data_IF_397872053081
#
_entry.id   IF_397872053081
#
_cell.length_a   1.000
_cell.length_b   1.000
_cell.length_c   1.000
_cell.angle_alpha   90.00
_cell.angle_beta   90.00
_cell.angle_gamma   90.00
#
_symmetry.space_group_name_H-M   'P 1'
#
loop_
_entity.id
_entity.type
_entity.pdbx_description
1 polymer ?
#
# COMPACT_ATOMS: atom_id res chain seq x y z
N UNK A 1 4.90 6.29 -4.31
CA UNK A 1 4.45 4.99 -5.42
C UNK A 1 5.02 3.80 -4.93
N UNK A 2 6.35 3.54 -5.95
CA UNK A 2 6.78 2.62 -6.36
C UNK A 2 7.39 1.95 -4.72
N UNK A 3 7.21 2.62 -4.09
CA UNK A 3 7.94 2.33 -2.13
C UNK A 3 7.08 1.02 -1.79
N UNK A 4 6.05 1.32 -2.06
CA UNK A 4 4.80 0.49 -1.35
C UNK A 4 5.45 -0.86 -1.78
N UNK A 5 5.81 -1.21 -3.80
CA UNK A 5 6.13 -2.03 -4.57
C UNK A 5 7.20 -3.09 -3.93
N UNK A 6 8.18 -2.06 -3.19
CA UNK A 6 9.63 -2.16 -3.19
C UNK A 6 9.84 -2.59 -1.80
N UNK A 7 9.14 -2.18 -0.56
CA UNK A 7 8.84 -2.84 0.36
C UNK A 7 8.60 -4.10 0.59
N UNK A 8 9.39 -4.73 1.38
CA UNK A 8 9.46 -6.64 1.51
C UNK A 8 8.27 -6.44 1.97
N UNK A 9 6.70 -7.68 1.60
CA UNK A 9 5.68 -7.87 1.91
C UNK A 9 4.67 -8.46 0.72
N UNK A 10 4.39 -9.62 1.02
CA UNK A 10 3.58 -10.54 0.21
C UNK A 10 1.98 -10.04 0.87
N UNK A 11 1.54 -9.91 1.87
CA UNK A 11 0.44 -9.95 2.31
C UNK A 11 1.15 -8.73 3.35
N UNK A 12 0.04 -7.91 3.79
CA UNK A 12 0.02 -6.88 5.20
C UNK A 12 -1.26 -6.24 5.62
N UNK A 13 -1.04 -5.73 6.86
CA UNK A 13 -2.07 -4.01 6.93
C UNK A 13 -1.64 -3.29 6.58
N UNK A 14 -2.64 -2.54 6.09
CA UNK A 14 -2.51 -1.01 5.50
C UNK A 14 -1.95 -0.24 6.34
N UNK A 15 -2.16 -0.85 7.89
CA UNK A 15 -1.94 0.42 8.88
C UNK A 15 -0.48 -0.13 9.37
N UNK A 16 0.29 -0.93 9.40
CA UNK A 16 1.61 -1.42 9.05
C UNK A 16 2.33 -1.15 8.05
N UNK A 17 1.82 -1.03 6.73
CA UNK A 17 2.70 -0.86 5.56
C UNK A 17 2.56 0.79 5.63
N UNK A 18 1.77 1.52 5.87
CA UNK A 18 1.46 2.92 6.23
C UNK A 18 2.85 3.53 7.36
N UNK A 19 2.92 2.30 8.34
CA UNK A 19 4.12 2.55 9.44
C UNK A 19 5.42 2.21 8.82
N UNK A 20 5.74 1.32 8.14
CA UNK A 20 6.82 1.10 7.15
C UNK A 20 7.22 2.07 6.55
N UNK A 21 6.28 2.76 5.30
CA UNK A 21 6.29 3.73 4.14
C UNK A 21 6.29 5.01 4.68
N UNK A 22 5.66 5.51 5.28
CA UNK A 22 5.07 6.99 5.96
C UNK A 22 6.43 8.24 5.36
N UNK A 23 7.38 7.71 5.92
CA UNK A 23 8.68 8.51 5.50
C UNK A 23 9.03 8.89 3.85
N UNK A 24 8.39 8.24 3.21
CA UNK A 24 8.49 8.58 1.73
C UNK A 24 7.12 9.18 1.34
N UNK A 25 6.27 9.72 2.30
CA UNK A 25 4.74 10.27 1.67
C UNK A 25 4.80 11.56 2.36
N UNK A 26 4.11 12.43 2.37
CA UNK A 26 4.10 14.11 2.56
C UNK A 26 3.26 13.92 3.33
N UNK A 27 2.01 13.18 3.28
CA UNK A 27 0.55 12.81 4.20
C UNK A 27 -0.03 11.62 3.82
N UNK A 28 -0.71 11.40 4.72
CA UNK A 28 -1.68 10.40 4.46
C UNK A 28 -2.27 10.59 3.37
N UNK A 29 -3.12 11.10 3.01
CA UNK A 29 -3.86 11.57 1.73
C UNK A 29 -2.86 10.72 0.38
N UNK A 30 -1.63 11.11 0.53
CA UNK A 30 -0.85 10.54 -0.59
C UNK A 30 -0.42 9.22 -0.55
N UNK A 31 -0.49 8.67 0.19
CA UNK A 31 -0.28 7.44 0.70
C UNK A 31 -1.45 6.86 0.21
N UNK A 32 -2.96 6.86 0.87
CA UNK A 32 -4.03 6.60 -0.02
C UNK A 32 -4.53 6.63 -1.25
N UNK A 33 -3.54 7.48 -1.79
CA UNK A 33 -3.74 7.85 -3.17
C UNK A 33 -2.61 6.51 -4.11
N UNK A 34 -1.50 6.40 -3.42
CA UNK A 34 -0.33 5.68 -4.34
C UNK A 34 -1.13 4.37 -3.98
N UNK A 35 -2.13 3.66 -3.04
CA UNK A 35 -2.66 2.28 -3.03
C UNK A 35 -3.90 2.23 -4.02
N UNK A 36 -4.69 3.24 -4.12
CA UNK A 36 -5.75 3.40 -5.26
C UNK A 36 -5.03 3.54 -6.82
N UNK A 37 -4.07 4.13 -6.69
CA UNK A 37 -3.48 4.16 -7.93
C UNK A 37 -2.87 2.43 -8.56
N UNK A 38 -2.00 1.93 -7.29
CA UNK A 38 -1.40 0.46 -7.14
C UNK A 38 -2.51 0.11 -8.06
N UNK A 39 -3.87 -0.41 -6.99
CA UNK A 39 -5.20 -1.55 -7.44
C UNK A 39 -5.50 -0.83 -8.96
N UNK A 40 -5.67 0.41 -9.29
CA UNK A 40 -6.21 0.40 -10.54
C UNK A 40 -5.19 -0.12 -12.00
N UNK A 41 -3.64 -0.06 -11.38
CA UNK A 41 -2.59 -0.82 -12.20
C UNK A 41 -2.67 -2.28 -11.97
N UNK A 42 -3.24 -3.05 -11.48
CA UNK A 42 -3.44 -4.32 -10.87
C UNK A 42 -2.34 -4.57 -10.54
N UNK A 43 -1.27 -3.93 -9.73
CA UNK A 43 -0.01 -4.54 -9.13
C UNK A 43 -0.49 -4.68 -7.32
N UNK A 44 -1.69 -4.42 -7.25
CA UNK A 44 -1.98 -4.92 -5.56
C UNK A 44 -2.86 -5.53 -5.66
N UNK A 45 -3.98 -5.95 -4.65
CA UNK A 45 -4.86 -6.31 -3.87
C UNK A 45 -5.26 -5.70 -2.83
N UNK A 46 -6.47 -5.45 -2.99
CA UNK A 46 -7.05 -4.78 -1.51
C UNK A 46 -7.84 -5.65 -0.81
N UNK A 47 -7.75 -6.16 0.05
CA UNK A 47 -8.80 -7.16 1.16
C UNK A 47 -9.73 -6.30 2.06
N UNK A 48 -10.74 -5.67 1.93
CA UNK A 48 -11.51 -4.64 2.68
C UNK A 48 -11.85 -5.43 4.09
N UNK A 49 -12.30 -7.07 3.37
CA UNK A 49 -12.61 -7.39 4.91
C UNK A 49 -11.55 -7.27 6.27
N UNK A 50 -10.26 -7.93 5.95
CA UNK A 50 -9.16 -7.59 6.62
C UNK A 50 -8.12 -7.00 7.14
N UNK A 51 -8.62 -5.61 5.95
CA UNK A 51 -7.48 -3.76 5.92
C UNK A 51 -6.68 -4.40 5.43
N UNK A 52 -6.36 -6.00 4.87
CA UNK A 52 -5.15 -5.76 3.96
C UNK A 52 -4.50 -5.64 2.63
N UNK A 53 -3.50 -5.62 2.07
CA UNK A 53 -3.18 -5.44 0.54
C UNK A 53 -1.99 -7.03 0.78
N UNK A 54 -2.77 -7.41 -0.54
CA UNK A 54 -1.35 -8.31 -1.27
C UNK A 54 -0.72 -7.55 -2.76
N UNK A 55 0.34 -7.50 -2.78
CA UNK A 55 1.32 -7.53 -3.89
C UNK A 55 0.98 -8.90 -4.99
N UNK A 56 0.89 -8.38 -6.47
CA UNK A 56 0.71 -9.68 -7.54
C UNK A 56 1.74 -9.73 -7.93
#
# INVERSE_FOLDING_TARGET
MTIILETDFNEINITDLYKKTSSNFSSLDEFVYSLDFLFILEKIILNPANGTVTKC
#
